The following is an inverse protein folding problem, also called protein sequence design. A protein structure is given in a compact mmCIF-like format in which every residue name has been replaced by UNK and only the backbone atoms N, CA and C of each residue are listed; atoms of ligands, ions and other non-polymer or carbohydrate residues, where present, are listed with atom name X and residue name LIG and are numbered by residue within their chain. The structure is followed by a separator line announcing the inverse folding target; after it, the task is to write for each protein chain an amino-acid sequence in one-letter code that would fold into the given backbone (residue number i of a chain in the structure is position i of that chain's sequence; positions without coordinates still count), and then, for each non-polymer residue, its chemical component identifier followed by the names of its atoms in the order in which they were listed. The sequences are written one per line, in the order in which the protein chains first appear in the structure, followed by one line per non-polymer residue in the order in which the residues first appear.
data_IF_119718816778
#
_entry.id   IF_119718816778
#
_cell.length_a   1.000
_cell.length_b   1.000
_cell.length_c   1.000
_cell.angle_alpha   90.00
_cell.angle_beta   90.00
_cell.angle_gamma   90.00
#
_symmetry.space_group_name_H-M   'P 1'
#
loop_
_entity.id
_entity.type
_entity.pdbx_description
1 polymer ?
#
# COMPACT_ATOMS: atom_id res chain seq x y z
N UNK A 1 -21.91 12.65 3.92
CA UNK A 1 -20.02 11.50 3.51
C UNK A 1 -19.78 11.46 5.39
N UNK A 2 -18.91 10.38 5.35
CA UNK A 2 -18.31 9.70 6.63
C UNK A 2 -17.68 10.49 7.65
N UNK A 3 -16.82 11.68 6.47
CA UNK A 3 -16.14 12.92 7.30
C UNK A 3 -17.40 13.81 7.81
N UNK A 4 -18.47 14.02 7.19
CA UNK A 4 -19.51 14.99 7.77
C UNK A 4 -19.54 15.06 9.52
N UNK A 5 -19.92 13.11 9.13
CA UNK A 5 -20.35 12.62 11.36
C UNK A 5 -19.00 12.72 11.97
N UNK A 6 -17.99 13.21 11.82
CA UNK A 6 -17.18 13.53 13.02
C UNK A 6 -16.55 14.86 13.15
N UNK A 7 -17.09 16.06 12.02
CA UNK A 7 -16.52 17.16 12.10
C UNK A 7 -15.06 17.55 11.63
N UNK A 8 -14.64 16.27 11.21
CA UNK A 8 -12.97 16.69 10.64
C UNK A 8 -13.00 15.97 8.98
N UNK A 9 -12.11 17.18 8.25
CA UNK A 9 -12.19 16.94 6.77
C UNK A 9 -11.11 15.73 6.79
N UNK A 10 -11.69 14.73 6.03
CA UNK A 10 -10.68 13.56 5.99
C UNK A 10 -9.53 13.78 4.71
N UNK A 11 -8.40 14.39 5.23
CA UNK A 11 -7.53 14.38 4.33
C UNK A 11 -6.44 13.12 4.35
N UNK A 12 -5.61 13.01 3.81
CA UNK A 12 -4.31 11.87 3.39
C UNK A 12 -3.53 12.66 3.38
N UNK A 13 -2.84 12.18 4.40
CA UNK A 13 -1.47 12.69 5.13
C UNK A 13 -0.44 12.38 3.66
N UNK A 14 1.06 13.08 3.83
CA UNK A 14 1.96 13.29 2.33
C UNK A 14 2.07 11.66 2.03
N UNK A 15 2.37 10.88 3.23
CA UNK A 15 2.96 9.58 3.42
C UNK A 15 2.00 8.53 3.33
N UNK A 16 0.57 8.45 3.20
CA UNK A 16 -0.85 8.11 2.58
C UNK A 16 -0.88 8.13 0.97
N UNK A 17 -1.10 9.84 1.18
CA UNK A 17 -0.51 9.75 -0.91
C UNK A 17 0.30 8.89 -1.72
N UNK A 18 1.68 9.56 -0.76
CA UNK A 18 2.89 8.71 -1.72
C UNK A 18 2.57 7.20 -2.12
N UNK A 19 2.01 6.18 -0.56
CA UNK A 19 1.74 5.18 -0.60
C UNK A 19 0.51 4.89 -1.45
N UNK A 20 -0.64 5.46 -1.98
CA UNK A 20 -1.37 5.39 -2.76
C UNK A 20 -1.48 5.24 -4.16
N UNK A 21 0.22 6.56 -4.76
CA UNK A 21 0.80 7.09 -5.86
C UNK A 21 1.25 5.35 -6.32
N UNK A 22 2.01 4.71 -5.05
CA UNK A 22 2.68 3.61 -5.44
C UNK A 22 2.10 2.62 -6.09
N UNK A 23 0.78 2.59 -5.16
CA UNK A 23 0.00 1.14 -5.28
C UNK A 23 -1.10 1.16 -6.65
N UNK A 24 -1.62 2.52 -6.53
CA UNK A 24 -1.90 2.98 -8.31
C UNK A 24 -0.65 2.74 -9.33
N UNK A 25 0.22 2.67 -9.31
CA UNK A 25 1.53 2.26 -10.32
C UNK A 25 1.56 1.05 -10.27
N UNK A 26 1.64 -0.01 -8.96
CA UNK A 26 1.66 -1.53 -8.82
C UNK A 26 0.30 -1.76 -9.71
N UNK A 27 -0.86 -1.11 -9.70
CA UNK A 27 -1.97 -1.36 -10.42
C UNK A 27 -2.20 -1.20 -12.27
N UNK A 28 -1.42 -0.25 -12.13
CA UNK A 28 -1.45 -0.05 -13.68
C UNK A 28 -0.33 -0.84 -14.15
N UNK A 29 0.75 -1.10 -14.05
CA UNK A 29 1.15 -2.57 -14.00
C UNK A 29 0.61 -3.80 -14.38
N UNK A 30 -0.09 -4.15 -13.08
CA UNK A 30 -0.53 -5.21 -13.20
C UNK A 30 -1.66 -5.65 -14.51
N UNK A 31 -2.08 -4.25 -14.79
CA UNK A 31 -3.18 -4.24 -16.08
C UNK A 31 -2.43 -4.64 -17.07
N UNK A 32 -1.54 -4.02 -17.18
CA UNK A 32 -0.50 -3.96 -18.35
C UNK A 32 -0.18 -5.58 -18.24
N UNK A 33 0.69 -6.06 -17.38
CA UNK A 33 1.12 -7.75 -17.67
C UNK A 33 -0.12 -8.33 -17.36
N UNK A 34 -1.37 -8.47 -17.05
CA UNK A 34 -2.66 -8.80 -17.49
C UNK A 34 -2.90 -9.23 -18.95
N UNK A 35 -2.59 -8.15 -19.56
CA UNK A 35 -3.57 -7.93 -21.05
C UNK A 35 -1.88 -8.94 -21.86
N UNK A 36 -1.05 -8.36 -21.67
CA UNK A 36 0.49 -9.38 -21.92
C UNK A 36 0.28 -11.09 -21.58
N UNK A 37 -0.27 -11.43 -20.45
CA UNK A 37 -0.73 -12.91 -20.19
C UNK A 37 -2.03 -13.27 -20.95
N UNK A 38 -2.90 -12.70 -21.23
CA UNK A 38 -3.85 -13.12 -22.26
C UNK A 38 -3.42 -12.97 -23.32
N UNK A 39 -2.78 -12.21 -24.16
CA UNK A 39 -1.96 -12.17 -25.40
C UNK A 39 -0.91 -13.49 -25.54
N UNK A 40 -0.19 -13.74 -24.63
CA UNK A 40 0.75 -15.02 -24.88
C UNK A 40 -0.14 -16.24 -24.30
N UNK A 41 -1.50 -16.47 -23.65
CA UNK A 41 -2.48 -17.33 -23.62
C UNK A 41 -2.99 -17.77 -24.66
N UNK A 42 -3.33 -16.97 -25.40
CA UNK A 42 -4.21 -16.63 -26.43
C UNK A 42 -3.00 -17.62 -27.71
N UNK A 43 -1.80 -17.23 -27.78
CA UNK A 43 -1.10 -18.00 -28.78
C UNK A 43 -0.39 -19.38 -28.27
N UNK A 44 -0.74 -20.29 -29.37
CA UNK A 44 -0.32 -21.69 -28.61
C UNK A 44 1.02 -22.20 -28.86
N UNK A 45 1.87 -21.23 -29.08
CA UNK A 45 3.32 -21.27 -29.46
C UNK A 45 4.12 -21.05 -28.43
N UNK A 46 3.53 -20.09 -27.56
CA UNK A 46 4.07 -19.65 -26.54
C UNK A 46 4.74 -20.76 -25.88
N UNK A 47 5.84 -20.32 -25.24
CA UNK A 47 6.48 -21.19 -24.20
C UNK A 47 5.97 -21.36 -22.97
N UNK A 48 5.58 -22.26 -22.52
CA UNK A 48 4.35 -22.75 -21.28
C UNK A 48 5.29 -21.76 -19.71
N UNK A 49 6.82 -21.64 -19.83
CA UNK A 49 7.66 -21.23 -18.88
C UNK A 49 7.28 -20.09 -18.47
N UNK A 50 6.93 -19.18 -19.89
CA UNK A 50 6.87 -17.60 -20.19
C UNK A 50 5.74 -17.45 -19.25
N UNK A 51 4.52 -18.08 -19.38
CA UNK A 51 3.34 -17.75 -18.78
C UNK A 51 3.33 -17.95 -17.28
N UNK A 52 3.96 -19.09 -16.72
CA UNK A 52 4.05 -19.37 -15.29
C UNK A 52 5.10 -17.99 -15.01
N UNK A 53 6.18 -17.55 -15.63
CA UNK A 53 6.83 -16.55 -15.65
C UNK A 53 6.28 -15.27 -14.60
N UNK A 54 5.22 -15.04 -16.24
CA UNK A 54 4.53 -14.09 -15.60
C UNK A 54 2.90 -14.02 -15.19
N UNK A 55 2.71 -15.25 -14.93
CA UNK A 55 1.63 -15.18 -13.75
C UNK A 55 1.84 -15.44 -12.43
N UNK A 56 3.51 -15.37 -12.54
CA UNK A 56 4.71 -14.64 -10.52
C UNK A 56 4.36 -13.35 -10.48
N UNK A 57 4.68 -13.24 -11.71
CA UNK A 57 4.92 -11.86 -11.81
C UNK A 57 3.38 -10.73 -11.31
N UNK A 58 2.58 -11.48 -11.63
CA UNK A 58 1.16 -10.55 -11.44
C UNK A 58 0.66 -11.32 -10.12
N UNK A 59 0.93 -12.20 -9.55
CA UNK A 59 0.78 -12.18 -7.87
C UNK A 59 1.41 -11.38 -7.19
N UNK A 60 3.14 -11.08 -7.60
CA UNK A 60 3.70 -10.72 -6.86
C UNK A 60 3.21 -8.51 -6.73
N UNK A 61 2.75 -8.55 -7.83
CA UNK A 61 2.00 -7.28 -7.89
C UNK A 61 0.85 -7.16 -7.12
N UNK A 62 -0.12 -7.91 -7.04
CA UNK A 62 -1.47 -8.42 -6.17
C UNK A 62 -1.38 -8.41 -4.91
N UNK A 63 -0.30 -9.21 -4.18
CA UNK A 63 0.16 -9.09 -2.95
C UNK A 63 1.25 -7.43 -2.94
N UNK A 64 1.79 -6.70 -3.80
CA UNK A 64 2.40 -5.70 -3.35
C UNK A 64 1.32 -4.20 -3.25
N UNK A 65 -0.14 -4.48 -3.56
CA UNK A 65 -0.92 -3.69 -4.08
C UNK A 65 -1.44 -3.89 -2.49
N UNK A 66 -1.61 -5.27 -2.31
CA UNK A 66 -2.82 -5.59 -0.91
C UNK A 66 -1.78 -4.80 -0.14
N UNK A 67 -0.51 -4.73 0.18
CA UNK A 67 0.54 -4.80 1.44
C UNK A 67 0.46 -3.02 1.41
N UNK A 68 0.27 -2.24 -0.06
CA UNK A 68 -0.21 -1.48 0.22
C UNK A 68 -1.10 -0.58 0.58
N UNK A 69 -2.03 -1.25 0.19
CA UNK A 69 -3.75 -0.54 0.68
C UNK A 69 -3.27 -1.07 2.15
N UNK A 70 -3.47 -2.09 2.88
CA UNK A 70 -2.94 -2.26 4.46
C UNK A 70 -2.30 -1.31 5.05
N UNK A 71 -0.75 -0.83 4.61
CA UNK A 71 -0.17 -0.07 4.89
C UNK A 71 -1.35 2.14 5.10
N UNK A 72 -2.17 2.15 4.15
CA UNK A 72 -3.25 3.11 4.30
C UNK A 72 -3.88 3.20 5.22
N UNK A 73 -4.16 2.10 5.92
CA UNK A 73 -5.23 1.89 6.42
C UNK A 73 -5.07 2.43 7.91
N UNK A 74 -5.76 3.34 8.20
CA UNK A 74 -6.38 3.84 9.23
C UNK A 74 -6.66 3.61 10.70
N UNK A 75 -5.28 3.49 11.07
CA UNK A 75 -5.18 3.19 12.59
C UNK A 75 -4.84 5.00 13.14
N UNK A 76 -6.07 5.33 13.43
CA UNK A 76 -5.61 6.49 14.31
C UNK A 76 -4.60 6.40 15.21
N UNK A 77 -3.63 6.82 14.87
CA UNK A 77 -2.53 6.77 15.47
C UNK A 77 -2.92 7.09 17.54
N UNK A 78 -3.27 5.83 17.71
CA UNK A 78 -3.93 6.19 19.29
C UNK A 78 -2.51 6.87 19.95
N UNK A 79 -3.15 7.99 20.39
CA UNK A 79 -2.44 9.04 21.22
C UNK A 79 -1.77 8.34 22.01
N UNK A 80 0.09 8.76 22.09
CA UNK A 80 0.41 7.37 22.83
C UNK A 80 0.25 8.00 24.24
N UNK A 81 -0.11 6.87 25.38
CA UNK A 81 -0.65 7.17 26.11
C UNK A 81 0.38 8.28 27.14
N UNK A 82 -0.04 9.27 27.91
CA UNK A 82 0.57 10.04 29.01
C UNK A 82 1.94 9.46 29.36
N UNK A 83 2.14 8.33 29.67
CA UNK A 83 2.96 7.48 30.47
C UNK A 83 4.07 7.54 29.54
N UNK A 84 4.15 6.76 27.64
CA UNK A 84 5.12 6.91 27.17
C UNK A 84 5.64 7.88 26.28
N UNK A 85 4.40 8.72 26.57
CA UNK A 85 5.29 10.95 26.34
C UNK A 85 6.20 10.96 27.20
N UNK A 86 5.52 10.73 28.95
CA UNK A 86 6.57 11.35 30.05
C UNK A 86 8.11 9.96 29.50
N UNK A 87 7.67 8.80 29.43
CA UNK A 87 8.80 7.92 29.67
C UNK A 87 9.80 8.51 28.41
N UNK A 88 9.50 9.26 27.34
CA UNK A 88 10.13 9.67 25.79
C UNK A 88 10.71 10.61 26.31
N UNK A 89 10.50 12.02 27.11
CA UNK A 89 10.98 13.50 27.74
C UNK A 89 11.70 13.01 28.60
N UNK A 90 11.53 11.93 29.87
CA UNK A 90 12.38 11.84 30.75
C UNK A 90 14.18 11.64 30.32
N UNK A 91 13.91 11.05 28.84
CA UNK A 91 15.27 10.95 27.93
C UNK A 91 15.79 12.67 28.04
N UNK A 92 14.93 13.29 27.94
CA UNK A 92 15.52 14.76 27.22
C UNK A 92 15.38 15.75 28.17
N UNK A 93 14.30 15.74 29.43
CA UNK A 93 14.25 16.44 30.31
C UNK A 93 15.33 16.62 31.69
N UNK A 94 16.54 15.44 31.11
CA UNK A 94 17.53 15.68 32.37
C UNK A 94 19.12 16.43 32.08
N UNK A 95 18.35 17.10 30.98
CA UNK A 95 19.63 17.55 30.58
C UNK A 95 19.76 19.72 31.28
N UNK A 96 18.38 19.62 31.85
CA UNK A 96 18.78 20.98 32.71
C UNK A 96 18.17 20.78 33.92
#
# INVERSE_FOLDING_TARGET
MAGEDIGYQLEWTQQESATLDRAADAADRAEHLSACWEALAANPETDPALLVKVSGELRALEKSITDLIYRVSLTEGRAKSPQHQRAAHSRWDRAY
#
